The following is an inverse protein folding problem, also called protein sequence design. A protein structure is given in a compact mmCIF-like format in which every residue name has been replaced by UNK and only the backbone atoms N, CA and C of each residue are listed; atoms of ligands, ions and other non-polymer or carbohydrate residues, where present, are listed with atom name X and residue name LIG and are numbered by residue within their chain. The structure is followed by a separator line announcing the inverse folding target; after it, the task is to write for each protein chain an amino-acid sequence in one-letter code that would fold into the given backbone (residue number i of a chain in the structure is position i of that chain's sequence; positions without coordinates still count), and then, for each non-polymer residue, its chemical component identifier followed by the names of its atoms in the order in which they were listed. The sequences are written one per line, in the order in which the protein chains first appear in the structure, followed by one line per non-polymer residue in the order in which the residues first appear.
data_IF_309901526725
#
_entry.id   IF_309901526725
#
_cell.length_a   1.000
_cell.length_b   1.000
_cell.length_c   1.000
_cell.angle_alpha   90.00
_cell.angle_beta   90.00
_cell.angle_gamma   90.00
#
_symmetry.space_group_name_H-M   'P 1'
#
loop_
_entity.id
_entity.type
_entity.pdbx_description
1 polymer ?
#
# COMPACT_ATOMS: atom_id res chain seq x y z
N UNK A 1 12.71 -5.45 -4.99
CA UNK A 1 11.68 -5.65 -3.72
C UNK A 1 10.41 -5.80 -4.06
N UNK A 2 9.14 -6.34 -3.43
CA UNK A 2 7.83 -6.80 -3.46
C UNK A 2 7.41 -5.55 -3.40
N UNK A 3 6.43 -4.76 -3.91
CA UNK A 3 5.33 -3.84 -3.87
C UNK A 3 3.77 -3.96 -3.78
N UNK A 4 3.67 -3.86 -2.60
CA UNK A 4 2.04 -3.43 -2.62
C UNK A 4 1.81 -1.71 -3.04
N UNK A 5 0.54 -1.84 -4.27
CA UNK A 5 0.18 -0.73 -4.65
C UNK A 5 -0.78 -0.21 -4.16
N UNK A 6 -1.00 1.18 -4.16
CA UNK A 6 -1.84 1.80 -3.51
C UNK A 6 -2.92 2.10 -4.04
N UNK A 7 -2.84 1.57 -6.21
CA UNK A 7 -3.68 1.87 -6.75
C UNK A 7 -5.11 1.06 -7.45
N UNK A 8 -4.16 -0.97 -6.55
CA UNK A 8 -5.05 -1.73 -6.73
C UNK A 8 -5.08 -2.22 -5.50
N UNK A 9 -4.25 -2.18 -4.29
CA UNK A 9 -5.01 -3.10 -3.14
C UNK A 9 -3.51 -4.09 -3.00
N UNK A 10 -2.92 -4.45 -4.11
CA UNK A 10 -2.88 -5.73 -4.08
C UNK A 10 -0.90 -5.39 -4.80
N UNK A 11 -0.36 -6.93 -4.58
CA UNK A 11 1.05 -6.79 -4.76
C UNK A 11 1.04 -6.73 -6.42
N UNK A 12 1.75 -5.52 -7.17
CA UNK A 12 2.50 -5.38 -7.67
C UNK A 12 3.18 -6.38 -8.72
N UNK A 13 2.68 -6.14 -10.40
CA UNK A 13 3.38 -7.78 -10.95
C UNK A 13 3.66 -7.24 -12.17
N UNK A 14 4.26 -8.04 -13.13
CA UNK A 14 5.26 -7.93 -14.52
C UNK A 14 5.12 -6.37 -14.28
N UNK A 15 4.81 -5.63 -15.26
CA UNK A 15 5.04 -4.51 -15.82
C UNK A 15 4.04 -3.18 -15.35
N UNK A 16 3.88 -3.58 -13.89
CA UNK A 16 2.43 -2.79 -13.51
C UNK A 16 3.72 -1.30 -12.94
N UNK A 17 4.17 -1.40 -12.46
CA UNK A 17 5.51 -0.05 -12.01
C UNK A 17 6.18 1.01 -13.04
N UNK A 18 5.90 0.00 -14.17
CA UNK A 18 7.12 0.36 -15.50
C UNK A 18 6.45 0.91 -16.65
N UNK A 19 5.11 0.54 -16.53
CA UNK A 19 4.61 1.87 -17.37
C UNK A 19 4.25 2.96 -17.55
N UNK A 20 3.89 4.39 -18.19
CA UNK A 20 3.14 5.60 -17.82
C UNK A 20 1.82 5.20 -17.61
N UNK A 21 1.09 4.34 -18.56
CA UNK A 21 -0.27 4.07 -17.88
C UNK A 21 -0.26 4.34 -16.27
N UNK A 22 0.01 3.32 -15.64
CA UNK A 22 0.39 2.98 -14.39
C UNK A 22 0.04 4.53 -13.19
N UNK A 23 1.11 5.10 -13.89
CA UNK A 23 1.16 6.54 -12.91
C UNK A 23 0.44 7.25 -13.22
N UNK A 24 -0.24 7.52 -14.48
CA UNK A 24 -1.18 8.25 -14.79
C UNK A 24 -2.37 7.98 -14.18
N UNK A 25 -2.60 6.64 -14.29
CA UNK A 25 -3.83 6.01 -13.46
C UNK A 25 -4.16 6.52 -11.75
N UNK A 26 -2.42 6.38 -11.31
CA UNK A 26 -2.06 6.15 -10.11
C UNK A 26 -2.33 7.47 -9.25
N UNK A 27 -2.41 8.73 -10.26
CA UNK A 27 -2.30 10.28 -9.76
C UNK A 27 -4.03 10.57 -9.86
N UNK A 28 -4.82 9.63 -10.87
CA UNK A 28 -5.94 10.22 -10.69
C UNK A 28 -7.16 8.83 -10.46
N UNK A 29 -6.96 7.80 -10.06
CA UNK A 29 -8.01 7.34 -8.88
C UNK A 29 -7.74 6.91 -7.31
N UNK A 30 -8.49 6.91 -6.68
CA UNK A 30 -8.12 6.32 -5.51
C UNK A 30 -7.29 5.79 -4.59
N UNK A 31 -6.60 6.69 -3.55
CA UNK A 31 -5.53 5.68 -3.04
C UNK A 31 -6.48 4.30 -2.09
N UNK A 32 -6.29 3.05 -2.60
CA UNK A 32 -6.22 2.19 -1.40
C UNK A 32 -5.49 1.79 -0.36
N UNK A 33 -5.33 2.94 0.55
CA UNK A 33 -4.45 2.73 1.79
C UNK A 33 -5.01 1.24 2.56
N UNK A 34 -5.92 1.34 3.11
CA UNK A 34 -6.19 0.04 4.12
C UNK A 34 -6.29 -1.27 3.45
N UNK A 35 -6.71 -1.35 2.07
CA UNK A 35 -6.08 -2.79 1.03
C UNK A 35 -5.13 -2.90 1.09
N UNK A 36 -4.07 -2.30 0.73
CA UNK A 36 -2.36 -1.93 0.75
C UNK A 36 -1.85 -2.65 2.10
N UNK A 37 -2.29 -1.75 3.15
CA UNK A 37 -2.20 -2.90 4.75
C UNK A 37 -2.81 -4.17 5.04
N UNK A 38 -4.33 -4.06 4.39
CA UNK A 38 -4.44 -5.80 4.60
C UNK A 38 -3.54 -6.92 3.87
N UNK A 39 -2.94 -6.19 2.89
CA UNK A 39 -2.06 -7.27 1.79
C UNK A 39 -0.89 -7.37 2.31
N UNK A 40 0.02 -6.47 2.64
CA UNK A 40 0.74 -6.43 3.16
C UNK A 40 0.91 -7.18 5.07
N UNK A 41 -0.28 -7.19 5.51
CA UNK A 41 -0.59 -8.16 6.99
C UNK A 41 -0.80 -9.52 6.25
N UNK A 42 -1.34 -9.68 5.73
CA UNK A 42 -1.81 -11.08 4.59
C UNK A 42 -0.10 -11.32 4.37
N UNK A 43 0.91 -10.76 3.96
CA UNK A 43 2.00 -11.18 3.48
C UNK A 43 2.63 -11.28 5.17
N UNK A 44 2.85 -11.19 6.20
CA UNK A 44 3.43 -11.23 7.34
C UNK A 44 4.21 -10.21 7.65
N UNK A 45 3.95 -9.26 7.44
CA UNK A 45 4.12 -7.89 7.64
C UNK A 45 3.93 -7.90 9.35
N UNK A 46 5.19 -7.81 9.54
CA UNK A 46 4.60 -7.29 11.26
C UNK A 46 5.04 -6.10 11.85
N UNK A 47 6.17 -5.53 11.20
CA UNK A 47 6.69 -4.03 11.41
C UNK A 47 6.36 -3.02 10.34
N UNK A 48 5.92 -1.78 10.58
CA UNK A 48 5.55 -0.82 9.67
C UNK A 48 6.91 0.21 10.33
N UNK A 49 7.20 0.98 8.99
CA UNK A 49 8.00 1.78 9.38
C UNK A 49 7.89 3.13 8.34
N UNK A 50 7.31 4.24 8.86
CA UNK A 50 6.90 5.45 7.78
C UNK A 50 8.07 6.18 7.15
N UNK A 51 8.21 6.33 6.07
CA UNK A 51 9.46 7.33 5.43
C UNK A 51 8.64 8.84 5.23
N UNK A 52 9.41 9.98 5.73
CA UNK A 52 8.50 11.03 5.71
C UNK A 52 9.35 12.14 5.74
N UNK A 53 9.09 13.37 6.13
CA UNK A 53 9.30 14.19 7.27
C UNK A 53 8.38 14.36 8.12
N UNK A 54 7.27 14.17 8.33
CA UNK A 54 6.21 13.95 8.96
C UNK A 54 5.44 12.27 9.38
N UNK A 55 5.21 12.24 10.14
CA UNK A 55 4.53 11.05 11.12
C UNK A 55 2.52 10.77 10.83
N UNK A 56 2.39 10.91 9.53
CA UNK A 56 0.68 11.26 9.18
C UNK A 56 0.32 9.25 8.84
N UNK A 57 1.49 8.63 8.38
CA UNK A 57 0.93 7.06 7.92
C UNK A 57 0.69 6.45 9.26
N UNK A 58 1.49 6.50 10.09
CA UNK A 58 1.40 5.39 10.96
C UNK A 58 0.57 5.43 11.95
N UNK A 59 -0.08 6.96 12.15
CA UNK A 59 -1.50 6.48 13.18
C UNK A 59 -2.44 6.29 12.43
N UNK A 60 -2.24 6.27 10.77
CA UNK A 60 -3.86 5.77 10.27
C UNK A 60 -3.33 4.30 10.25
N UNK A 61 -2.42 3.62 10.05
CA UNK A 61 -2.28 2.35 9.66
C UNK A 61 -2.39 1.74 11.15
N UNK A 62 -2.16 2.38 12.27
CA UNK A 62 -2.88 1.67 13.72
C UNK A 62 -4.25 1.75 13.85
N UNK A 63 -4.96 2.59 13.42
CA UNK A 63 -6.63 2.57 13.22
C UNK A 63 -7.23 1.71 12.27
N UNK A 64 -5.85 1.39 11.40
CA UNK A 64 -6.74 0.49 10.32
C UNK A 64 -6.76 -0.94 11.08
N UNK A 65 -8.21 -1.95 11.27
CA UNK A 65 -8.23 -3.18 11.57
C UNK A 65 -7.85 -4.18 10.56
N UNK A 66 -6.96 -4.53 10.41
CA UNK A 66 -6.45 -5.84 9.91
C UNK A 66 -7.09 -6.86 10.59
N UNK A 67 -7.92 -7.73 9.90
CA UNK A 67 -8.42 -9.00 10.61
C UNK A 67 -7.72 -10.06 11.18
N UNK A 68 -7.64 -10.48 12.31
CA UNK A 68 -6.47 -11.37 13.53
C UNK A 68 -7.12 -12.56 13.21
N UNK A 69 -6.73 -13.35 12.69
CA UNK A 69 -6.70 -14.77 12.20
C UNK A 69 -5.68 -15.48 13.67
#
# INVERSE_FOLDING_TARGET
IPVVSTLTGHLATGDDLRTPTYWTNQVRHAVRFHDALTTLHNQGATTLLEIGPDAVLSPLAHATPTLRT
#
